data_IF_232672595491
#
_entry.id   IF_232672595491
#
_cell.length_a   1.000
_cell.length_b   1.000
_cell.length_c   1.000
_cell.angle_alpha   90.00
_cell.angle_beta   90.00
_cell.angle_gamma   90.00
#
_symmetry.space_group_name_H-M   'P 1'
#
loop_
_entity.id
_entity.type
_entity.pdbx_description
1 polymer ?
#
# COMPACT_ATOMS: atom_id res chain seq x y z
N UNK A 1 -0.58 -8.37 7.28
CA UNK A 1 -1.64 -8.48 6.99
C UNK A 1 -2.78 -9.77 6.82
N UNK A 2 -4.46 -9.90 6.73
CA UNK A 2 -4.26 -11.12 6.90
C UNK A 2 -4.78 -11.81 5.49
N UNK A 3 -4.75 -13.41 5.70
CA UNK A 3 -4.43 -13.78 4.48
C UNK A 3 -6.19 -14.12 3.70
N UNK A 4 -7.11 -13.66 4.10
CA UNK A 4 -7.90 -13.43 3.00
C UNK A 4 -8.16 -12.29 2.32
N UNK A 5 -7.30 -11.35 2.91
CA UNK A 5 -6.90 -9.98 2.14
C UNK A 5 -6.20 -9.99 1.35
N UNK A 6 -5.03 -11.10 1.04
CA UNK A 6 -4.01 -11.23 -0.05
C UNK A 6 -4.63 -11.77 -0.75
N UNK A 7 -5.55 -12.98 -0.67
CA UNK A 7 -6.27 -13.53 -1.83
C UNK A 7 -7.43 -12.99 -2.63
N UNK A 8 -7.97 -11.76 -2.02
CA UNK A 8 -8.93 -10.78 -1.89
C UNK A 8 -8.49 -10.18 -2.98
N UNK A 9 -7.01 -9.69 -2.99
CA UNK A 9 -6.36 -8.56 -3.83
C UNK A 9 -5.42 -9.64 -5.07
N UNK A 10 -4.97 -10.48 -4.61
CA UNK A 10 -4.59 -11.77 -5.85
C UNK A 10 -6.36 -11.87 -6.90
N UNK A 11 -7.50 -12.18 -6.52
CA UNK A 11 -8.68 -11.97 -7.28
C UNK A 11 -9.08 -10.97 -8.31
N UNK A 12 -8.32 -10.20 -8.14
CA UNK A 12 -8.54 -8.30 -8.74
C UNK A 12 -7.87 -8.68 -9.65
N UNK A 13 -6.85 -9.02 -9.81
CA UNK A 13 -6.02 -8.98 -11.13
C UNK A 13 -5.48 -10.39 -11.38
N UNK A 14 -6.35 -11.58 -11.51
CA UNK A 14 -6.50 -12.71 -12.08
C UNK A 14 -7.61 -13.03 -12.93
N UNK A 15 -7.64 -13.48 -13.49
CA UNK A 15 -8.86 -14.54 -14.17
C UNK A 15 -9.79 -15.32 -13.14
N UNK A 16 -11.47 -14.95 -13.28
CA UNK A 16 -12.37 -15.25 -12.65
C UNK A 16 -12.02 -16.18 -12.29
N UNK A 17 -11.68 -18.06 -13.74
CA UNK A 17 -11.43 -19.20 -13.40
C UNK A 17 -10.03 -19.55 -13.03
N UNK A 18 -9.23 -18.61 -12.78
CA UNK A 18 -7.59 -19.00 -11.98
C UNK A 18 -7.76 -19.51 -10.42
N UNK A 19 -7.01 -20.50 -10.12
CA UNK A 19 -6.98 -21.20 -9.17
C UNK A 19 -5.56 -20.76 -8.29
N UNK A 20 -5.79 -20.61 -7.21
CA UNK A 20 -4.60 -19.29 -6.39
C UNK A 20 -4.34 -20.87 -5.47
N UNK A 21 -2.88 -21.21 -5.66
CA UNK A 21 -2.36 -22.08 -4.65
C UNK A 21 -2.06 -21.79 -3.09
N UNK A 22 -2.13 -22.42 -2.01
CA UNK A 22 -1.89 -22.04 -0.89
C UNK A 22 -0.90 -21.54 -0.66
N UNK A 23 0.60 -22.03 -0.80
CA UNK A 23 2.03 -21.78 -0.89
C UNK A 23 1.96 -20.50 -1.64
N UNK A 24 1.21 -20.14 -2.25
CA UNK A 24 1.52 -18.87 -3.50
C UNK A 24 1.12 -17.63 -3.06
N UNK A 25 -0.24 -18.19 -1.89
CA UNK A 25 -1.07 -17.11 -0.95
C UNK A 25 -0.03 -16.52 0.46
N UNK A 26 0.86 -17.77 0.73
CA UNK A 26 1.27 -17.83 1.53
C UNK A 26 2.81 -16.90 1.71
N UNK A 27 3.45 -17.21 -0.01
CA UNK A 27 4.16 -16.52 -0.52
C UNK A 27 4.27 -14.87 -0.54
N UNK A 28 3.18 -14.81 -1.17
CA UNK A 28 2.90 -13.21 -1.42
C UNK A 28 2.13 -12.11 -0.03
N UNK A 29 2.05 -12.78 1.12
CA UNK A 29 1.79 -12.64 2.32
C UNK A 29 2.77 -12.21 3.05
N UNK A 30 4.15 -13.30 3.08
CA UNK A 30 5.05 -13.09 3.68
C UNK A 30 6.15 -12.03 2.70
N UNK A 31 6.31 -11.70 1.44
CA UNK A 31 6.68 -10.63 0.79
C UNK A 31 6.45 -9.33 0.72
N UNK A 32 4.66 -9.00 1.45
CA UNK A 32 4.27 -7.45 1.77
C UNK A 32 4.59 -7.60 2.95
N UNK A 33 4.54 -8.73 3.73
CA UNK A 33 5.11 -8.23 5.06
C UNK A 33 6.69 -7.53 5.38
N UNK A 34 7.74 -8.32 4.04
CA UNK A 34 8.98 -8.11 3.93
C UNK A 34 9.16 -6.86 3.50
N UNK A 35 8.30 -6.34 2.75
CA UNK A 35 7.97 -5.14 1.88
C UNK A 35 7.78 -4.05 2.93
N UNK A 36 6.76 -4.24 3.49
CA UNK A 36 6.44 -3.04 4.20
C UNK A 36 7.17 -3.13 5.30
N UNK A 37 7.90 -3.95 6.06
CA UNK A 37 8.90 -3.98 7.06
C UNK A 37 10.55 -3.65 7.05
N UNK A 38 10.96 -3.59 5.70
CA UNK A 38 12.44 -3.51 5.70
C UNK A 38 12.53 -2.92 4.11
N UNK A 39 11.62 -3.13 3.00
CA UNK A 39 11.79 -2.27 1.88
C UNK A 39 11.78 -0.66 1.78
N UNK A 40 11.25 -0.13 2.67
CA UNK A 40 11.29 1.23 2.76
C UNK A 40 11.97 1.55 3.75
N UNK A 41 11.92 1.03 4.67
CA UNK A 41 13.20 1.68 6.02
C UNK A 41 14.75 1.63 5.44
N UNK A 42 14.83 0.46 4.92
CA UNK A 42 16.25 0.18 4.36
C UNK A 42 16.80 1.01 3.11
N UNK A 43 16.28 1.53 2.43
CA UNK A 43 16.28 2.06 0.70
C UNK A 43 15.89 3.62 1.47
N UNK A 44 15.52 4.26 2.86
CA UNK A 44 14.92 5.76 2.86
C UNK A 44 16.72 5.50 4.12
N UNK A 45 17.24 6.92 4.24
CA UNK A 45 18.04 6.83 4.81
C UNK A 45 17.63 7.15 6.32
N UNK A 46 16.29 7.68 6.40
CA UNK A 46 15.67 7.94 8.07
C UNK A 46 14.27 7.60 7.55
N UNK A 47 13.56 7.22 8.63
CA UNK A 47 12.39 6.81 8.49
C UNK A 47 11.45 7.89 7.91
N UNK A 48 10.21 7.68 7.32
CA UNK A 48 9.18 8.33 6.79
C UNK A 48 8.58 9.21 8.14
N UNK A 49 8.19 10.51 8.06
CA UNK A 49 7.88 11.53 9.22
C UNK A 49 6.08 11.76 8.56
N UNK A 50 6.42 11.98 7.22
CA UNK A 50 5.02 12.23 6.60
C UNK A 50 4.64 11.35 5.74
N UNK A 51 3.43 11.46 5.29
CA UNK A 51 3.11 10.58 3.85
C UNK A 51 3.59 10.87 2.57
N UNK A 52 3.95 11.87 2.28
CA UNK A 52 4.90 12.51 1.63
C UNK A 52 5.57 11.50 1.35
N UNK A 53 7.09 11.21 2.24
CA UNK A 53 8.19 10.57 2.28
C UNK A 53 7.91 9.44 2.05
N UNK A 54 7.04 8.43 2.24
CA UNK A 54 6.23 7.44 1.79
C UNK A 54 6.47 7.69 0.13
N UNK A 55 5.68 8.08 -0.43
CA UNK A 55 5.41 8.14 -1.80
C UNK A 55 7.05 8.96 -2.44
N UNK A 56 7.75 9.67 -1.91
CA UNK A 56 8.91 10.49 -2.15
C UNK A 56 9.61 8.56 -2.44
N UNK A 57 9.92 8.30 -1.38
CA UNK A 57 10.52 6.91 -1.16
C UNK A 57 9.90 6.13 -2.44
N UNK A 58 8.81 5.70 -2.75
CA UNK A 58 8.28 4.60 -3.42
C UNK A 58 8.64 5.23 -5.29
N UNK A 59 8.80 6.51 -5.00
CA UNK A 59 9.57 7.03 -6.23
C UNK A 59 11.03 7.31 -6.66
N UNK A 60 11.92 6.87 -5.41
CA UNK A 60 12.70 6.13 -4.98
C UNK A 60 13.19 5.14 -5.27
N UNK A 61 12.08 4.06 -5.39
CA UNK A 61 12.48 2.59 -5.58
C UNK A 61 12.02 2.16 -7.10
N UNK A 62 11.66 3.04 -7.66
CA UNK A 62 10.68 2.99 -9.44
C UNK A 62 9.84 2.47 -9.39
N UNK A 63 9.19 2.70 -8.84
CA UNK A 63 7.49 2.33 -7.99
C UNK A 63 7.01 3.73 -8.97
N UNK A 64 7.01 4.42 -9.72
CA UNK A 64 6.61 5.41 -10.28
C UNK A 64 4.84 5.20 -10.68
N UNK A 65 4.57 4.23 -10.86
CA UNK A 65 2.97 3.93 -11.33
C UNK A 65 2.09 3.90 -10.31
N UNK A 66 3.07 3.50 -8.39
CA UNK A 66 1.87 3.87 -7.97
C UNK A 66 1.58 5.58 -7.60
N UNK A 67 2.46 6.24 -7.84
CA UNK A 67 2.97 7.55 -7.03
C UNK A 67 1.14 8.64 -7.26
N UNK A 68 0.77 8.82 -8.59
CA UNK A 68 -0.64 9.14 -8.23
C UNK A 68 -1.61 8.95 -7.61
N UNK A 69 -1.78 7.24 -7.80
CA UNK A 69 -3.07 6.92 -6.87
C UNK A 69 -2.31 7.04 -5.39
N UNK A 70 -1.85 7.11 -5.25
CA UNK A 70 -1.24 7.27 -3.72
C UNK A 70 -1.53 8.69 -3.17
N UNK A 71 -1.09 9.62 -4.18
CA UNK A 71 -1.50 10.96 -3.94
C UNK A 71 -3.00 11.37 -3.76
N UNK A 72 -3.60 10.64 -4.58
CA UNK A 72 -4.95 11.09 -4.91
C UNK A 72 -5.49 10.80 -3.25
N UNK A 73 -5.16 9.25 -2.77
CA UNK A 73 -5.57 8.60 -1.76
C UNK A 73 -5.34 9.77 -0.56
N UNK A 74 -4.07 10.27 -0.35
CA UNK A 74 -3.37 11.15 0.41
C UNK A 74 -4.69 12.40 0.18
N UNK A 75 -4.68 13.29 -0.18
CA UNK A 75 -5.65 13.88 -1.09
C UNK A 75 -7.28 14.02 -0.46
N UNK A 76 -7.33 12.23 -0.90
CA UNK A 76 -9.45 12.49 -0.56
C UNK A 76 -8.72 12.24 1.41
N UNK A 77 -7.79 11.46 1.83
CA UNK A 77 -7.97 11.44 3.23
C UNK A 77 -8.11 12.45 4.01
N UNK A 78 -7.07 13.51 3.49
CA UNK A 78 -7.37 14.97 4.71
C UNK A 78 -8.43 15.80 3.70
N UNK A 79 -8.79 15.61 2.85
CA UNK A 79 -10.62 16.47 2.77
C UNK A 79 -11.45 16.04 3.76
N UNK A 80 -11.65 14.02 3.86
CA UNK A 80 -12.41 13.57 4.64
C UNK A 80 -12.27 14.06 6.45
N UNK A 81 -10.84 14.35 6.79
CA UNK A 81 -10.67 14.81 7.93
C UNK A 81 -10.94 15.91 8.19
N UNK A 82 -11.23 17.04 7.11
CA UNK A 82 -11.66 18.43 7.32
C UNK A 82 -12.68 18.56 7.20
N UNK A 83 -14.09 17.47 6.63
CA UNK A 83 -15.39 17.67 6.60
C UNK A 83 -15.79 17.39 7.73
N UNK A 84 -14.95 15.98 8.67
CA UNK A 84 -15.45 15.58 10.06
C UNK A 84 -15.31 16.87 11.07
N UNK A 85 -14.33 17.32 10.50
CA UNK A 85 -13.88 18.69 11.96
C UNK A 85 -14.56 19.74 11.83
N UNK A 86 -15.08 20.03 10.05
CA UNK A 86 -16.11 21.26 9.77
C UNK A 86 -17.73 20.69 10.18
N UNK A 87 -17.99 19.46 10.46
CA UNK A 87 -19.71 19.04 10.89
C UNK A 87 -19.74 18.64 12.39
N UNK A 88 -18.48 19.40 13.14
CA UNK A 88 -18.67 18.83 14.40
C UNK A 88 -18.61 20.76 15.29
N UNK A 89 -19.13 21.73 14.49
CA UNK A 89 -18.99 23.08 14.83
C UNK A 89 -20.18 23.28 14.72
#
# INVERSE_FOLDING_TARGET
>A
MPLANVTHIMRRVLPTHAKIAEDAKEAIQEYVFAFISFVPPRRMAVPPRLPEDVIAAMASLGLDDYLEQLTLFLNKHRAEQNFEHGSMN
#
